data_IF_620134575689
#
_entry.id   IF_620134575689
#
_cell.length_a   1.000
_cell.length_b   1.000
_cell.length_c   1.000
_cell.angle_alpha   90.00
_cell.angle_beta   90.00
_cell.angle_gamma   90.00
#
_symmetry.space_group_name_H-M   'P 1'
#
loop_
_entity.id
_entity.type
_entity.pdbx_description
1 polymer ?
#
# COMPACT_ATOMS: atom_id res chain seq x y z
N UNK A 1 -0.73 -18.30 -2.84
CA UNK A 1 -1.15 -16.69 -1.71
C UNK A 1 -0.68 -15.67 -2.46
N UNK A 2 0.14 -15.90 -3.66
CA UNK A 2 0.15 -14.90 -4.55
C UNK A 2 -0.92 -13.85 -5.00
N UNK A 3 -2.46 -14.51 -4.92
CA UNK A 3 -2.97 -13.84 -6.15
C UNK A 3 -4.38 -13.59 -5.10
N UNK A 4 -4.39 -13.63 -4.05
CA UNK A 4 -5.67 -13.47 -2.91
C UNK A 4 -5.87 -11.89 -2.55
N UNK A 5 -4.85 -11.26 -2.30
CA UNK A 5 -5.40 -9.64 -2.28
C UNK A 5 -5.87 -9.58 -3.52
N UNK A 6 -5.00 -9.25 -4.63
CA UNK A 6 -5.61 -8.90 -5.52
C UNK A 6 -7.38 -9.06 -5.90
N UNK A 7 -7.84 -9.95 -5.29
CA UNK A 7 -9.02 -10.78 -5.42
C UNK A 7 -10.05 -9.67 -4.74
N UNK A 8 -9.34 -9.60 -3.38
CA UNK A 8 -9.89 -9.19 -1.89
C UNK A 8 -9.90 -7.49 -1.94
N UNK A 9 -8.94 -6.82 -2.70
CA UNK A 9 -8.80 -5.42 -2.32
C UNK A 9 -9.31 -4.77 -3.60
N UNK A 10 -9.92 -3.53 -3.61
CA UNK A 10 -10.54 -2.46 -4.49
C UNK A 10 -9.87 -1.07 -4.31
N UNK A 11 -9.71 -0.53 -5.66
CA UNK A 11 -8.73 0.61 -5.32
C UNK A 11 -9.77 1.98 -4.54
N UNK A 12 -11.08 1.17 -4.24
CA UNK A 12 -12.03 1.84 -3.64
C UNK A 12 -12.63 1.74 -2.38
N UNK A 13 -11.92 0.31 -1.63
CA UNK A 13 -12.01 0.32 0.17
C UNK A 13 -11.41 0.92 0.67
N UNK A 14 -12.55 1.41 1.70
CA UNK A 14 -12.03 2.51 2.49
C UNK A 14 -11.18 1.55 3.68
N UNK A 15 -10.76 2.21 4.60
CA UNK A 15 -9.95 1.62 6.20
C UNK A 15 -10.71 0.76 6.68
N UNK A 16 -11.82 1.42 6.75
CA UNK A 16 -13.07 0.16 7.60
C UNK A 16 -13.38 -1.18 6.97
N UNK A 17 -13.61 -1.31 5.70
CA UNK A 17 -13.78 -2.38 4.95
C UNK A 17 -12.17 -3.53 5.02
N UNK A 18 -10.97 -2.66 4.64
CA UNK A 18 -10.04 -2.94 4.69
C UNK A 18 -9.69 -3.78 5.86
N UNK A 19 -10.25 -3.22 7.33
CA UNK A 19 -10.13 -3.92 8.56
C UNK A 19 -11.20 -4.94 8.53
N UNK A 20 -12.33 -5.13 8.07
CA UNK A 20 -13.13 -5.86 8.21
C UNK A 20 -12.64 -7.54 7.50
N UNK A 21 -12.08 -6.95 6.27
CA UNK A 21 -11.36 -7.86 5.00
C UNK A 21 -10.29 -8.63 6.10
N UNK A 22 -9.28 -7.68 6.59
CA UNK A 22 -8.25 -8.32 7.62
C UNK A 22 -8.70 -9.24 8.41
N UNK A 23 -9.80 -8.67 9.63
CA UNK A 23 -10.49 -9.81 10.13
C UNK A 23 -10.97 -11.36 9.77
N UNK A 24 -11.33 -11.18 8.40
CA UNK A 24 -12.05 -12.74 7.73
C UNK A 24 -10.30 -13.03 7.44
N UNK A 25 -9.47 -12.40 7.23
CA UNK A 25 -8.82 -13.37 7.04
C UNK A 25 -7.27 -13.85 8.35
N UNK A 26 -8.34 -13.38 9.35
CA UNK A 26 -7.88 -13.84 10.96
C UNK A 26 -6.76 -13.05 10.85
N UNK A 27 -6.43 -11.91 10.37
CA UNK A 27 -5.14 -10.59 10.56
C UNK A 27 -6.30 -9.91 11.70
N UNK A 28 -5.51 -9.34 12.41
CA UNK A 28 -5.98 -8.11 13.71
C UNK A 28 -5.29 -7.02 13.44
N UNK A 29 -6.36 -6.20 13.12
CA UNK A 29 -5.15 -4.63 12.79
C UNK A 29 -6.10 -3.68 13.86
N UNK A 30 -4.65 -2.69 14.50
CA UNK A 30 -4.99 -2.41 15.77
C UNK A 30 -4.82 -1.08 15.28
N UNK A 31 -5.16 0.03 16.14
CA UNK A 31 -4.41 1.25 16.03
C UNK A 31 -3.78 1.49 17.39
N UNK A 32 -2.36 2.13 17.45
CA UNK A 32 -1.59 2.19 18.60
C UNK A 32 -1.14 3.66 18.37
N UNK A 33 -0.31 4.16 19.86
CA UNK A 33 0.88 5.14 19.05
C UNK A 33 2.22 4.50 19.49
N UNK A 34 2.56 5.20 17.93
CA UNK A 34 4.00 4.28 18.04
C UNK A 34 4.82 5.50 18.47
N UNK A 35 6.20 5.34 19.03
CA UNK A 35 7.17 5.76 18.80
C UNK A 35 7.44 6.65 17.89
N UNK A 36 8.19 7.73 17.74
CA UNK A 36 8.80 8.32 16.65
C UNK A 36 8.23 8.38 15.40
N UNK A 37 9.13 9.06 14.78
CA UNK A 37 8.02 9.92 13.37
C UNK A 37 8.49 8.50 12.48
N UNK A 38 9.38 7.89 12.39
CA UNK A 38 9.72 6.94 11.30
C UNK A 38 8.75 6.14 10.58
N UNK A 39 7.77 5.59 11.66
CA UNK A 39 7.00 4.27 11.27
C UNK A 39 5.75 4.88 11.26
N UNK A 40 4.96 4.26 9.80
CA UNK A 40 3.69 4.66 10.06
C UNK A 40 2.85 3.23 10.41
N UNK A 41 3.55 2.56 10.34
CA UNK A 41 2.81 0.89 10.96
C UNK A 41 3.91 -0.16 10.56
N UNK A 42 3.08 -1.53 11.35
CA UNK A 42 4.34 -2.71 10.94
C UNK A 42 3.38 -4.25 11.13
N UNK A 43 3.32 -5.09 10.28
CA UNK A 43 3.28 -6.30 10.44
C UNK A 43 3.83 -6.77 11.66
N UNK A 44 2.98 -7.53 12.76
CA UNK A 44 4.14 -7.86 13.40
C UNK A 44 3.55 -9.94 13.81
N UNK A 45 4.38 -10.29 13.37
CA UNK A 45 4.01 -11.91 13.08
C UNK A 45 3.39 -12.52 14.27
N UNK A 46 4.20 -12.49 15.30
CA UNK A 46 3.84 -13.18 16.79
C UNK A 46 2.56 -13.08 16.76
N UNK A 47 2.12 -11.83 16.80
CA UNK A 47 0.36 -11.57 17.30
C UNK A 47 0.00 -11.73 16.21
N UNK A 48 0.23 -12.27 14.71
CA UNK A 48 -0.28 -11.79 13.59
C UNK A 48 -1.57 -10.56 13.73
N UNK A 49 -0.97 -9.30 13.91
CA UNK A 49 -1.46 -7.97 13.70
C UNK A 49 -0.97 -7.47 12.93
N UNK A 50 -1.30 -6.30 12.66
CA UNK A 50 -0.94 -5.30 11.63
C UNK A 50 -1.52 -3.91 12.83
N UNK A 51 -0.24 -3.30 13.32
CA UNK A 51 0.17 -2.25 14.13
C UNK A 51 -0.31 -0.83 12.55
N UNK A 52 -1.26 -0.05 13.06
CA UNK A 52 -1.54 0.92 12.33
C UNK A 52 -0.78 2.68 13.42
N UNK A 53 0.09 3.46 13.35
CA UNK A 53 -0.37 4.36 13.77
C UNK A 53 -1.85 5.13 13.94
N UNK A 54 -2.05 5.32 15.29
CA UNK A 54 -3.30 6.05 15.20
C UNK A 54 -3.29 7.19 15.52
N UNK A 55 -2.03 8.44 14.92
CA UNK A 55 -2.16 9.39 14.73
C UNK A 55 -2.51 9.87 13.00
N UNK A 56 -2.09 8.97 12.22
CA UNK A 56 -2.31 9.16 10.89
C UNK A 56 -3.82 9.62 10.21
N UNK A 57 -3.93 9.96 9.24
CA UNK A 57 -5.12 10.45 8.18
C UNK A 57 -5.90 9.58 8.05
N UNK A 58 -6.71 9.17 8.23
CA UNK A 58 -7.69 7.75 7.49
C UNK A 58 -7.17 7.43 5.60
N UNK A 59 -6.54 8.23 5.28
CA UNK A 59 -5.77 7.98 3.53
C UNK A 59 -4.23 7.34 3.86
N UNK A 60 -3.56 7.97 4.94
CA UNK A 60 -2.57 7.30 5.41
C UNK A 60 -2.46 6.00 5.88
N UNK A 61 -3.43 5.85 6.87
CA UNK A 61 -3.95 4.16 7.74
C UNK A 61 -4.27 3.38 6.38
N UNK A 62 -5.02 3.77 5.63
CA UNK A 62 -5.29 2.84 4.36
C UNK A 62 -4.20 2.87 3.48
N UNK A 63 -3.34 3.48 3.09
CA UNK A 63 -2.32 3.02 2.03
C UNK A 63 -1.48 2.24 3.21
N UNK A 64 -1.36 2.51 4.25
CA UNK A 64 -0.22 1.44 5.49
C UNK A 64 -0.83 0.28 5.42
N UNK A 65 -1.77 0.48 5.71
CA UNK A 65 -2.80 -1.12 6.17
C UNK A 65 -3.08 -1.84 4.74
N UNK A 66 -2.36 -1.66 3.40
CA UNK A 66 -2.57 -2.37 2.35
C UNK A 66 -0.97 -2.78 2.16
N UNK A 67 -0.34 -1.52 2.75
CA UNK A 67 1.57 -2.25 2.87
C UNK A 67 1.90 -3.37 3.73
N UNK A 68 1.33 -3.25 4.90
CA UNK A 68 1.24 -4.71 5.70
C UNK A 68 0.58 -5.78 5.21
N UNK A 69 -0.50 -5.70 4.91
CA UNK A 69 -1.40 -6.73 3.97
C UNK A 69 -0.56 -7.62 3.32
N UNK A 70 0.18 -6.52 2.83
CA UNK A 70 1.21 -7.26 1.31
C UNK A 70 2.22 -7.99 2.60
N UNK A 71 3.17 -7.39 3.26
CA UNK A 71 3.98 -8.26 4.28
C UNK A 71 3.52 -9.68 4.62
N UNK A 72 2.08 -9.26 5.36
CA UNK A 72 1.65 -10.41 6.06
C UNK A 72 1.45 -11.45 4.57
N UNK A 73 0.71 -11.09 3.74
CA UNK A 73 0.42 -12.72 3.18
C UNK A 73 1.62 -12.95 2.34
N UNK A 74 3.10 -12.53 2.49
CA UNK A 74 4.47 -13.13 1.52
C UNK A 74 5.01 -13.82 3.04
N UNK A 75 4.37 -13.52 4.89
CA UNK A 75 4.48 -13.81 5.56
C UNK A 75 6.36 -13.40 5.62
N UNK A 76 6.31 -12.03 5.63
CA UNK A 76 7.12 -11.46 5.58
C UNK A 76 7.53 -11.20 7.44
N UNK A 77 8.59 -11.08 7.87
CA UNK A 77 8.59 -10.67 9.32
C UNK A 77 10.06 -9.89 9.41
N UNK A 78 9.70 -8.70 10.60
CA UNK A 78 10.59 -8.06 10.82
C UNK A 78 11.52 -8.47 11.59
N UNK A 79 12.56 -8.49 11.30
CA UNK A 79 14.08 -8.92 12.01
C UNK A 79 14.67 -7.63 12.22
N UNK A 80 14.30 -7.12 13.63
CA UNK A 80 15.22 -6.53 14.23
C UNK A 80 15.29 -4.93 13.50
N UNK A 81 16.24 -4.29 13.55
CA UNK A 81 16.28 -2.80 13.00
C UNK A 81 16.97 -2.96 11.51
N UNK A 82 16.51 -3.76 10.33
CA UNK A 82 16.95 -3.26 9.08
C UNK A 82 15.26 -4.51 8.33
N UNK A 83 15.13 -3.73 7.92
CA UNK A 83 14.06 -4.66 6.90
C UNK A 83 15.12 -4.74 5.76
N UNK A 84 14.89 -6.09 5.00
CA UNK A 84 15.74 -6.21 3.64
C UNK A 84 14.74 -5.37 2.82
N UNK A 85 15.38 -4.64 1.98
CA UNK A 85 14.88 -4.06 0.96
C UNK A 85 14.16 -4.52 0.01
N UNK A 86 14.53 -5.72 -0.26
CA UNK A 86 13.96 -6.69 -1.42
C UNK A 86 12.33 -6.69 -0.66
N UNK A 87 12.09 -6.96 0.41
CA UNK A 87 11.21 -6.88 0.72
C UNK A 87 10.25 -5.61 1.14
N UNK A 88 10.89 -4.54 1.45
CA UNK A 88 10.13 -3.38 1.22
C UNK A 88 9.47 -3.33 0.30
N UNK A 89 11.02 -3.49 -1.29
CA UNK A 89 10.28 -2.76 -2.13
C UNK A 89 9.23 -3.55 -3.19
N UNK A 90 9.00 -5.52 -2.49
CA UNK A 90 8.03 -5.69 -2.95
C UNK A 90 6.88 -5.38 -2.43
N UNK A 91 6.77 -4.92 -1.39
CA UNK A 91 5.34 -4.45 -0.54
C UNK A 91 4.61 -2.99 -0.86
N UNK A 92 5.98 -2.44 -1.41
CA UNK A 92 5.32 -0.89 -2.15
C UNK A 92 4.94 -0.60 -3.36
N UNK A 93 5.59 -1.62 -4.46
CA UNK A 93 5.19 -1.97 -5.76
C UNK A 93 3.96 -3.02 -5.56
N UNK A 94 3.68 -3.61 -4.75
CA UNK A 94 2.51 -4.37 -4.62
C UNK A 94 1.32 -3.66 -4.17
N UNK A 95 1.48 -3.18 -2.81
CA UNK A 95 0.85 -1.88 -2.54
C UNK A 95 -0.30 -0.67 -3.65
N UNK A 96 1.52 -0.23 -4.34
CA UNK A 96 0.81 0.50 -5.03
C UNK A 96 0.39 0.27 -6.28
N UNK A 97 0.28 -1.33 -6.55
CA UNK A 97 -0.67 -1.88 -7.87
C UNK A 97 -1.78 -1.71 -7.76
N UNK A 98 -1.66 -2.87 -5.65
CA UNK A 98 -3.82 -2.76 -5.45
C UNK A 98 -4.25 -1.40 -5.12
N UNK A 99 -3.79 -0.14 -4.92
CA UNK A 99 -4.19 1.08 -5.01
C UNK A 99 -4.57 2.50 -5.52
N UNK A 100 -3.80 1.85 -6.93
CA UNK A 100 -3.90 2.79 -7.81
C UNK A 100 -4.79 2.05 -8.86
N UNK A 101 -6.50 2.45 -9.69
CA UNK A 101 -6.76 2.27 -10.59
C UNK A 101 -5.98 2.87 -11.97
N UNK A 102 -5.51 2.10 -13.14
CA UNK A 102 -5.01 2.25 -13.69
C UNK A 102 -5.63 3.18 -15.04
N UNK A 103 -6.91 3.14 -14.70
CA UNK A 103 -7.74 3.98 -15.61
C UNK A 103 -8.09 5.23 -15.00
N UNK A 104 -8.11 5.46 -13.99
CA UNK A 104 -8.75 6.25 -12.60
C UNK A 104 -6.79 7.52 -12.60
N UNK A 105 -5.90 6.66 -12.86
CA UNK A 105 -4.66 7.62 -13.02
C UNK A 105 -4.78 7.90 -14.05
N UNK A 106 -4.64 7.38 -15.44
CA UNK A 106 -4.47 7.66 -16.67
C UNK A 106 -5.84 9.49 -16.82
N UNK A 107 -6.74 9.33 -16.34
CA UNK A 107 -7.58 10.64 -16.27
C UNK A 107 -7.25 11.61 -15.72
N UNK A 108 -6.50 11.14 -14.00
CA UNK A 108 -5.93 12.26 -13.34
C UNK A 108 -4.82 12.79 -13.94
N UNK A 109 -3.95 11.69 -14.68
CA UNK A 109 -2.83 12.66 -14.80
C UNK A 109 -2.81 13.02 -16.27
N UNK A 110 -4.07 13.01 -16.57
CA UNK A 110 -4.17 13.94 -18.24
C UNK A 110 -5.19 15.23 -17.39
N UNK A 111 -5.67 15.08 -16.20
CA UNK A 111 -6.20 16.32 -15.70
C UNK A 111 -5.66 17.15 -14.70
N UNK A 112 -4.31 17.04 -14.30
CA UNK A 112 -3.54 17.47 -13.73
C UNK A 112 -2.15 17.58 -13.77
N UNK A 113 -2.10 17.19 -15.25
CA UNK A 113 -0.55 17.74 -16.05
C UNK A 113 0.32 16.51 -15.60
N UNK A 114 0.05 15.77 -14.66
CA UNK A 114 0.92 14.95 -14.27
C UNK A 114 1.75 15.16 -13.04
N UNK A 115 1.10 16.15 -12.11
CA UNK A 115 1.42 16.54 -10.64
C UNK A 115 0.95 15.77 -9.44
N UNK A 116 1.81 15.08 -9.34
CA UNK A 116 1.66 14.03 -8.43
C UNK A 116 1.02 14.10 -7.25
N UNK A 117 1.02 15.40 -5.98
CA UNK A 117 0.48 15.74 -5.46
C UNK A 117 -1.24 15.76 -5.75
N UNK A 118 -1.57 16.31 -6.41
CA UNK A 118 -2.99 16.44 -7.51
C UNK A 118 -3.57 15.35 -7.49
N UNK A 119 -2.87 14.58 -7.85
CA UNK A 119 -3.28 13.02 -8.51
C UNK A 119 -3.59 12.24 -7.28
N UNK A 120 -2.49 12.20 -6.24
CA UNK A 120 -2.48 11.81 -4.65
C UNK A 120 -3.71 12.17 -3.95
N UNK A 121 -4.26 13.56 -4.55
CA UNK A 121 -5.80 13.98 -3.61
C UNK A 121 -6.77 13.31 -4.40
N UNK A 122 -6.75 13.27 -5.53
CA UNK A 122 -8.14 13.08 -6.54
C UNK A 122 -8.04 11.21 -6.33
N UNK A 123 -6.94 10.34 -6.21
CA UNK A 123 -6.72 8.91 -5.97
C UNK A 123 -7.33 8.55 -4.40
N UNK A 124 -7.14 9.75 -3.38
CA UNK A 124 -7.55 9.11 -1.73
C UNK A 124 -6.43 8.54 -2.05
N UNK A 125 -4.78 8.59 -1.78
CA UNK A 125 -4.02 8.09 -2.08
C UNK A 125 -2.65 8.83 -1.21
N UNK A 126 -1.61 8.33 -0.95
CA UNK A 126 -0.15 8.89 -0.28
C UNK A 126 -0.01 9.99 -1.56
N UNK A 127 1.37 10.79 -1.92
CA UNK A 127 1.90 10.33 -2.43
C UNK A 127 3.04 9.89 -2.49
N UNK A 128 3.60 8.68 -1.73
CA UNK A 128 4.52 8.05 -1.77
C UNK A 128 3.85 6.66 -2.95
N UNK A 129 2.54 6.44 -2.78
CA UNK A 129 1.57 5.30 -3.45
C UNK A 129 1.85 5.50 -5.09
N UNK A 130 1.41 6.78 -5.51
CA UNK A 130 1.78 7.77 -6.64
C UNK A 130 3.12 7.22 -7.13
N UNK A 131 4.05 7.54 -6.44
CA UNK A 131 5.45 7.77 -6.89
C UNK A 131 5.77 5.93 -6.97
N UNK A 132 5.83 5.65 -5.85
CA UNK A 132 5.76 4.21 -6.38
C UNK A 132 5.07 3.65 -7.44
N UNK A 133 3.88 3.40 -7.71
CA UNK A 133 3.00 3.35 -8.93
C UNK A 133 3.83 3.53 -10.04
N UNK A 134 4.61 4.99 -10.62
CA UNK A 134 5.44 5.23 -11.44
C UNK A 134 6.52 4.59 -11.76
N UNK A 135 6.84 4.56 -10.58
CA UNK A 135 8.57 3.94 -10.66
C UNK A 135 8.50 2.75 -11.06
N UNK A 136 7.68 1.94 -10.08
CA UNK A 136 7.63 0.74 -9.98
C UNK A 136 6.63 -0.29 -10.72
N UNK A 137 5.35 0.14 -11.24
CA UNK A 137 4.64 -0.27 -12.37
C UNK A 137 4.45 -0.08 -13.46
N UNK A 138 4.25 1.25 -13.55
CA UNK A 138 4.08 1.93 -14.98
C UNK A 138 5.28 2.03 -15.83
N UNK A 139 6.26 2.93 -15.03
CA UNK A 139 7.63 2.44 -16.19
C UNK A 139 8.32 1.37 -16.36
N UNK A 140 8.21 -0.09 -15.65
CA UNK A 140 8.44 -0.92 -16.10
C UNK A 140 7.35 -1.55 -17.26
N UNK A 141 5.92 -1.37 -17.51
CA UNK A 141 5.11 -1.64 -18.44
C UNK A 141 5.32 -1.00 -19.55
N UNK A 142 5.49 -0.06 -19.46
CA UNK A 142 5.81 1.21 -20.43
C UNK A 142 7.03 0.71 -20.95
N UNK A 143 8.42 0.49 -20.90
CA UNK A 143 9.04 -0.19 -21.36
C UNK A 143 9.35 -1.32 -21.57
N UNK A 144 8.56 -2.21 -21.83
CA UNK A 144 7.91 -3.83 -22.07
C UNK A 144 6.98 -3.57 -23.66
N UNK A 145 6.71 -2.37 -23.30
CA UNK A 145 5.75 -2.56 -24.59
C UNK A 145 6.39 -1.81 -25.89
N UNK A 146 7.35 -0.29 -25.19
CA UNK A 146 8.98 -0.20 -26.40
C UNK A 146 9.55 -0.84 -26.59
N UNK A 147 9.10 -2.06 -26.31
CA UNK A 147 10.49 -3.31 -26.59
C UNK A 147 9.77 -4.13 -28.02
N UNK A 148 8.81 -4.05 -28.00
CA UNK A 148 8.03 -5.05 -29.53
C UNK A 148 7.82 -4.15 -30.46
#
# INVERSE_FOLDING_TARGET
MRNTLKVLISPHDTYGSLRLMADRLGVRVRSENIPGDDLCGYFEAWNNAIIIDRSMTYRGKRCTLVHELVHWSHGDFFHGSVIDSRLENRARREAAWLLVDPREYEQAESMYEGESKSIAIELDVTLQIIEDYRDMVLAPLRDQCAAL
#
